data_IF_534122423555
#
_entry.id   IF_534122423555
#
_cell.length_a   1.000
_cell.length_b   1.000
_cell.length_c   1.000
_cell.angle_alpha   90.00
_cell.angle_beta   90.00
_cell.angle_gamma   90.00
#
_symmetry.space_group_name_H-M   'P 1'
#
loop_
_entity.id
_entity.type
_entity.pdbx_description
1 polymer ?
#
# COMPACT_ATOMS: atom_id res chain seq x y z
N UNK A 1 19.40 28.58 -14.46
CA UNK A 1 18.94 27.52 -13.68
C UNK A 1 18.16 26.67 -13.94
N UNK A 2 18.44 25.31 -14.48
CA UNK A 2 17.42 24.48 -14.98
C UNK A 2 16.68 24.28 -13.80
N UNK A 3 15.10 23.89 -14.86
CA UNK A 3 14.44 23.27 -13.67
C UNK A 3 14.64 21.62 -13.38
N UNK A 4 14.24 21.37 -11.95
CA UNK A 4 14.62 20.05 -12.02
C UNK A 4 13.36 18.98 -12.23
N UNK A 5 13.69 18.69 -12.98
CA UNK A 5 12.15 17.38 -13.51
C UNK A 5 12.23 16.61 -12.33
N UNK A 6 12.87 16.22 -11.44
CA UNK A 6 12.94 15.14 -11.29
C UNK A 6 11.59 14.71 -9.71
N UNK A 7 11.01 15.73 -9.53
CA UNK A 7 9.99 16.21 -8.54
C UNK A 7 8.76 15.64 -8.76
N UNK A 8 8.26 15.47 -9.83
CA UNK A 8 6.97 14.87 -10.38
C UNK A 8 6.93 13.63 -10.76
N UNK A 9 8.20 12.83 -11.33
CA UNK A 9 8.34 11.79 -11.71
C UNK A 9 8.57 11.00 -10.58
N UNK A 10 8.92 11.36 -9.44
CA UNK A 10 8.88 10.35 -8.04
C UNK A 10 7.41 10.41 -6.97
N UNK A 11 7.19 11.52 -7.66
CA UNK A 11 5.68 10.97 -6.85
C UNK A 11 4.56 10.29 -7.06
N UNK A 12 4.85 10.50 -8.78
CA UNK A 12 4.23 9.80 -9.35
C UNK A 12 4.35 8.14 -9.28
N UNK A 13 5.69 7.97 -9.19
CA UNK A 13 6.50 6.21 -8.47
C UNK A 13 6.33 6.21 -7.09
N UNK A 14 5.87 6.53 -6.58
CA UNK A 14 5.89 6.40 -4.81
C UNK A 14 3.96 5.95 -4.74
N UNK A 15 3.86 7.12 -5.30
CA UNK A 15 1.85 6.60 -5.41
C UNK A 15 1.65 5.59 -5.91
N UNK A 16 2.30 5.36 -7.19
CA UNK A 16 2.12 4.23 -7.71
C UNK A 16 2.80 2.48 -6.52
N UNK A 17 3.71 2.83 -6.27
CA UNK A 17 4.11 1.82 -4.86
C UNK A 17 3.57 1.53 -4.01
N UNK A 18 3.01 2.73 -3.34
CA UNK A 18 2.18 2.59 -2.27
C UNK A 18 0.85 2.03 -2.64
N UNK A 19 0.25 2.41 -3.44
CA UNK A 19 -0.64 1.66 -4.01
C UNK A 19 -0.71 0.39 -4.32
N UNK A 20 0.18 0.05 -4.99
CA UNK A 20 0.51 -1.20 -5.66
C UNK A 20 0.87 -2.14 -3.84
N UNK A 21 1.26 -1.45 -2.80
CA UNK A 21 1.73 -2.25 -1.75
C UNK A 21 0.39 -2.40 -1.14
N UNK A 22 -0.37 -1.67 -0.78
CA UNK A 22 -1.54 -1.90 -0.39
C UNK A 22 -2.66 -3.04 -0.85
N UNK A 23 -2.67 -3.31 -2.55
CA UNK A 23 -2.91 -4.32 -3.03
C UNK A 23 -3.19 -5.55 -3.11
N UNK A 24 -1.25 -5.44 -2.84
CA UNK A 24 -0.33 -6.86 -2.13
C UNK A 24 -1.18 -7.41 -1.03
N UNK A 25 -0.84 -6.28 0.18
CA UNK A 25 -1.75 -6.48 1.43
C UNK A 25 -2.94 -6.88 1.59
N UNK A 26 -3.86 -6.65 0.81
CA UNK A 26 -5.24 -6.73 0.60
C UNK A 26 -5.83 -8.26 0.18
N UNK A 27 -4.89 -8.71 -1.04
CA UNK A 27 -4.87 -9.90 -1.30
C UNK A 27 -4.16 -10.94 -0.88
N UNK A 28 -3.18 -11.00 -0.32
CA UNK A 28 -2.40 -11.44 1.16
C UNK A 28 -3.34 -12.10 2.25
N UNK A 29 -3.74 -10.75 3.00
CA UNK A 29 -4.94 -10.48 3.89
C UNK A 29 -6.61 -11.63 3.83
N UNK A 30 -6.75 -11.68 2.10
CA UNK A 30 -7.88 -12.74 1.67
C UNK A 30 -7.51 -13.72 1.54
N UNK A 31 -6.03 -14.29 0.79
CA UNK A 31 -5.75 -15.42 1.00
C UNK A 31 -5.39 -16.20 2.07
N UNK A 32 -5.13 -15.90 3.15
CA UNK A 32 -4.72 -15.84 4.71
C UNK A 32 -5.98 -16.56 5.01
N UNK A 33 -7.20 -15.36 4.78
CA UNK A 33 -8.46 -15.59 5.56
C UNK A 33 -9.15 -16.84 4.88
N UNK A 34 -9.13 -16.96 3.58
CA UNK A 34 -9.53 -18.44 3.28
C UNK A 34 -8.85 -19.60 2.98
N UNK A 35 -7.92 -19.44 3.79
CA UNK A 35 -7.12 -20.19 4.30
C UNK A 35 -6.77 -20.83 6.03
N UNK A 36 -8.01 -20.04 6.49
CA UNK A 36 -8.28 -19.96 7.59
C UNK A 36 -6.28 -19.67 8.99
N UNK A 37 -5.62 -19.38 8.07
CA UNK A 37 -4.46 -19.37 8.67
C UNK A 37 -4.09 -18.04 9.73
N UNK A 38 -4.96 -18.37 11.16
CA UNK A 38 -4.70 -17.11 12.26
C UNK A 38 -3.24 -16.53 12.34
N UNK A 39 -2.14 -16.76 12.00
CA UNK A 39 -0.88 -16.20 11.95
C UNK A 39 -0.70 -15.21 10.67
N UNK A 40 -1.24 -16.17 9.68
CA UNK A 40 -0.85 -15.13 8.57
C UNK A 40 -2.01 -13.93 8.37
N UNK A 41 -3.13 -14.47 8.50
CA UNK A 41 -3.76 -13.10 8.84
C UNK A 41 -3.82 -11.95 10.02
N UNK A 42 -2.85 -12.27 10.92
CA UNK A 42 -2.70 -11.16 11.81
C UNK A 42 -1.25 -10.34 10.96
N UNK A 43 -0.46 -11.33 10.59
CA UNK A 43 0.73 -10.38 9.57
C UNK A 43 0.65 -9.68 8.55
N UNK A 44 -0.65 -9.81 7.63
CA UNK A 44 -1.27 -9.92 6.13
C UNK A 44 -2.05 -8.57 6.86
N UNK A 45 -2.80 -8.44 7.66
CA UNK A 45 -3.50 -7.28 8.86
C UNK A 45 -2.63 -6.28 9.32
N UNK A 46 -1.59 -6.28 9.73
CA UNK A 46 -0.33 -5.46 10.30
C UNK A 46 -0.02 -4.59 9.08
N UNK A 47 0.63 -5.47 8.19
CA UNK A 47 1.01 -4.83 6.70
C UNK A 47 -0.17 -4.10 5.93
N UNK A 48 -1.34 -4.36 5.99
CA UNK A 48 -1.73 -4.01 5.42
C UNK A 48 -2.61 -2.10 5.92
N UNK A 49 -2.58 -2.26 7.67
CA UNK A 49 -2.33 -1.06 8.33
C UNK A 49 -1.30 -0.16 8.15
N UNK A 50 0.13 -0.77 8.33
CA UNK A 50 1.34 -0.24 7.90
C UNK A 50 0.96 0.63 6.36
N UNK A 51 0.87 -0.01 5.23
CA UNK A 51 0.77 0.38 4.21
C UNK A 51 -0.06 1.08 4.00
N UNK A 52 -1.50 1.28 4.38
CA UNK A 52 -2.67 2.44 4.46
C UNK A 52 -1.98 3.76 5.26
N UNK A 53 -1.17 3.27 6.26
CA UNK A 53 -0.51 4.54 6.90
C UNK A 53 0.28 5.44 5.99
N UNK A 54 1.30 4.52 5.49
CA UNK A 54 2.30 5.03 4.73
C UNK A 54 1.51 5.54 3.90
N UNK A 55 0.62 5.56 2.88
CA UNK A 55 -0.34 6.12 2.13
C UNK A 55 -0.78 7.30 2.55
N UNK A 56 -1.66 7.35 3.59
CA UNK A 56 -2.04 8.77 4.12
C UNK A 56 -0.96 9.96 4.65
N UNK A 57 -0.24 9.15 4.95
CA UNK A 57 0.69 9.73 5.70
C UNK A 57 1.60 10.64 4.56
N UNK A 58 1.78 10.46 3.61
CA UNK A 58 2.04 10.30 2.12
C UNK A 58 1.40 11.44 1.26
N UNK A 59 -0.14 11.61 1.45
CA UNK A 59 -1.55 11.66 1.01
C UNK A 59 -1.55 11.64 -0.57
N UNK A 60 -0.78 9.78 -0.39
CA UNK A 60 -1.26 8.93 -1.75
C UNK A 60 -2.93 8.67 -1.55
N UNK A 61 -3.73 8.92 -2.22
CA UNK A 61 -4.87 8.20 -2.17
C UNK A 61 -5.06 6.77 -2.59
N UNK A 62 -5.77 5.94 -1.97
CA UNK A 62 -5.85 4.77 -2.12
C UNK A 62 -7.55 4.75 -2.09
N UNK A 63 -8.29 3.16 -3.40
CA UNK A 63 -9.54 3.17 -2.97
C UNK A 63 -9.40 2.65 -1.70
N UNK A 64 -10.72 2.77 -0.77
CA UNK A 64 -11.04 2.12 0.18
C UNK A 64 -11.99 0.81 -0.24
N UNK A 65 -10.90 -0.29 -0.61
CA UNK A 65 -11.18 -1.69 -1.01
C UNK A 65 -12.48 -2.08 0.55
N UNK A 66 -13.32 -2.68 0.63
CA UNK A 66 -14.45 -2.93 1.81
C UNK A 66 -14.89 -2.42 2.62
#
# INVERSE_FOLDING_TARGET
MVAKPDVEVRMGGFAAAARERVNRARAALAAAQDAADAYETAVASDELEDALRVARENGVVVESGQ
#
